data_IF_675763517279
#
_entry.id   IF_675763517279
#
_cell.length_a   1.000
_cell.length_b   1.000
_cell.length_c   1.000
_cell.angle_alpha   90.00
_cell.angle_beta   90.00
_cell.angle_gamma   90.00
#
_symmetry.space_group_name_H-M   'P 1'
#
loop_
_entity.id
_entity.type
_entity.pdbx_description
1 polymer ?
#
# COMPACT_ATOMS: atom_id res chain seq x y z
N UNK A 1 -0.62 16.78 -5.08
CA UNK A 1 -0.53 14.81 -4.64
C UNK A 1 -1.65 14.14 -4.76
N UNK A 2 -2.36 13.27 -5.70
CA UNK A 2 -3.27 12.54 -5.63
C UNK A 2 -3.62 11.24 -5.90
N UNK A 3 -2.98 11.13 -4.65
CA UNK A 3 -2.72 9.65 -4.26
C UNK A 3 -2.21 8.90 -2.83
N UNK A 4 -2.73 7.91 -2.37
CA UNK A 4 -2.06 6.95 -1.30
C UNK A 4 -1.94 5.48 -1.85
N UNK A 5 -1.23 5.17 -1.54
CA UNK A 5 -0.58 3.58 -1.63
C UNK A 5 -0.40 2.67 -0.02
N UNK A 6 -1.34 1.79 0.21
CA UNK A 6 -1.49 0.67 1.29
C UNK A 6 -0.11 -0.03 1.22
N UNK A 7 -0.32 -0.48 1.88
CA UNK A 7 0.92 -1.67 2.60
C UNK A 7 -0.32 -2.80 3.24
N UNK A 8 0.08 -3.75 3.59
CA UNK A 8 -0.44 -5.31 3.86
C UNK A 8 -0.79 -4.63 5.78
N UNK A 9 0.02 -3.95 6.56
CA UNK A 9 -0.90 -3.22 7.29
C UNK A 9 -1.91 -2.16 7.39
N UNK A 10 -1.87 -1.33 6.31
CA UNK A 10 -2.88 -0.75 6.05
C UNK A 10 -4.28 -1.41 5.07
N UNK A 11 -4.22 -1.97 4.59
CA UNK A 11 -4.68 -3.06 4.07
C UNK A 11 -5.70 -3.79 5.27
N UNK A 12 -5.40 -4.39 6.28
CA UNK A 12 -5.96 -4.87 7.62
C UNK A 12 -6.63 -3.69 7.87
N UNK A 13 -5.69 -2.40 8.35
CA UNK A 13 -7.00 -1.53 9.13
C UNK A 13 -8.32 -1.53 8.31
N UNK A 14 -8.32 -1.38 6.95
CA UNK A 14 -9.21 -1.24 6.19
C UNK A 14 -10.74 -2.51 6.30
N UNK A 15 -9.95 -3.75 6.32
CA UNK A 15 -10.20 -5.11 7.05
C UNK A 15 -11.55 -4.73 8.20
N UNK A 16 -10.65 -4.13 9.03
CA UNK A 16 -11.19 -3.97 10.53
C UNK A 16 -11.71 -2.37 10.32
N UNK A 17 -12.25 -2.05 9.44
CA UNK A 17 -13.01 -0.77 9.46
C UNK A 17 -12.16 0.28 10.46
N UNK A 18 -11.28 0.62 10.81
CA UNK A 18 -10.35 1.19 11.63
C UNK A 18 -10.84 3.15 11.76
N UNK A 19 -11.77 4.02 12.61
CA UNK A 19 -11.75 4.80 12.52
C UNK A 19 -10.98 5.92 11.95
N UNK A 20 -9.53 5.66 12.17
CA UNK A 20 -8.80 6.59 11.07
C UNK A 20 -8.44 6.53 9.47
N UNK A 21 -9.04 4.92 9.04
CA UNK A 21 -9.07 4.21 8.22
C UNK A 21 -10.05 5.02 7.02
N UNK A 22 -11.61 4.89 7.89
CA UNK A 22 -12.65 5.33 7.12
C UNK A 22 -12.36 7.00 6.69
N UNK A 23 -12.03 7.96 7.55
CA UNK A 23 -11.54 8.83 7.40
C UNK A 23 -10.62 9.25 6.29
N UNK A 24 -9.58 8.30 6.14
CA UNK A 24 -8.59 8.70 4.91
C UNK A 24 -9.01 7.85 3.89
N UNK A 25 -10.25 7.21 3.25
CA UNK A 25 -10.82 6.46 2.94
C UNK A 25 -11.93 7.53 2.03
N UNK A 26 -12.42 8.47 2.67
CA UNK A 26 -13.62 8.99 3.26
C UNK A 26 -12.69 10.31 2.01
N UNK A 27 -11.98 10.97 2.82
CA UNK A 27 -11.30 12.15 2.12
C UNK A 27 -10.66 12.15 0.45
N UNK A 28 -10.01 10.37 0.60
CA UNK A 28 -9.57 10.21 -0.94
C UNK A 28 -10.66 10.22 -1.88
N UNK A 29 -11.80 9.87 -1.87
CA UNK A 29 -12.88 9.53 -2.03
C UNK A 29 -13.57 11.00 -2.46
N UNK A 30 -13.86 12.12 -1.59
CA UNK A 30 -13.60 13.05 -1.72
C UNK A 30 -13.42 14.09 -2.77
N UNK A 31 -11.58 13.68 -2.26
CA UNK A 31 -11.11 14.58 -3.60
C UNK A 31 -10.48 14.05 -4.70
N UNK A 32 -11.46 12.83 -5.24
CA UNK A 32 -11.01 12.29 -6.33
C UNK A 32 -9.57 11.55 -6.37
N UNK A 33 -8.82 11.00 -5.58
CA UNK A 33 -7.58 10.49 -5.19
C UNK A 33 -7.59 9.03 -5.91
N UNK A 34 -6.57 8.77 -6.51
CA UNK A 34 -6.42 7.46 -6.58
C UNK A 34 -5.77 6.27 -5.09
N UNK A 35 -6.24 5.43 -5.26
CA UNK A 35 -5.47 4.13 -4.85
C UNK A 35 -4.93 3.59 -4.88
N UNK A 36 -3.53 3.04 -4.50
CA UNK A 36 -2.54 2.84 -4.97
C UNK A 36 -2.45 1.21 -4.28
N UNK A 37 -2.60 0.01 -4.49
CA UNK A 37 -2.74 -0.85 -3.60
C UNK A 37 -1.74 -2.09 -4.58
N UNK A 38 -0.92 -2.63 -4.04
CA UNK A 38 0.65 -3.25 -4.06
C UNK A 38 0.03 -4.55 -4.49
N UNK A 39 0.39 -5.75 -5.07
CA UNK A 39 -0.34 -6.83 -5.45
C UNK A 39 0.26 -7.50 -4.56
N UNK A 40 1.45 -7.94 -4.35
CA UNK A 40 2.20 -8.75 -3.24
C UNK A 40 1.23 -7.93 -1.31
N UNK A 41 1.41 -6.52 -1.44
CA UNK A 41 0.53 -6.75 0.13
C UNK A 41 -1.15 -7.05 -0.12
N UNK A 42 -1.58 -7.41 -1.09
CA UNK A 42 -2.62 -7.47 -1.01
C UNK A 42 -2.83 -9.19 -1.39
N UNK A 43 -1.79 -9.79 -1.69
CA UNK A 43 -1.53 -11.36 -1.58
C UNK A 43 -1.17 -11.64 -0.32
N UNK A 44 -0.94 -11.10 0.81
CA UNK A 44 -0.55 -11.31 2.09
C UNK A 44 -1.88 -11.02 2.84
N UNK A 45 -2.27 -9.82 2.70
CA UNK A 45 -3.90 -9.89 3.44
C UNK A 45 -5.30 -10.83 2.99
N UNK A 46 -5.57 -11.24 1.53
CA UNK A 46 -6.39 -11.94 1.22
C UNK A 46 -6.51 -12.95 1.86
N UNK A 47 -7.33 -13.46 2.73
CA UNK A 47 -7.54 -15.12 3.06
C UNK A 47 -9.17 -15.47 2.89
N UNK A 48 -9.86 -14.60 3.13
CA UNK A 48 -11.81 -14.92 3.23
C UNK A 48 -12.62 -13.77 2.91
N UNK A 49 -12.97 -13.73 1.73
CA UNK A 49 -13.51 -12.82 0.92
C UNK A 49 -15.33 -12.05 1.96
N UNK A 50 -16.06 -13.35 2.17
CA UNK A 50 -17.12 -13.18 3.55
C UNK A 50 -16.43 -12.60 4.15
N UNK A 51 -15.43 -12.45 5.36
CA UNK A 51 -15.11 -11.56 6.09
C UNK A 51 -14.36 -10.29 5.77
N UNK A 52 -13.95 -10.16 4.62
CA UNK A 52 -13.28 -8.94 4.09
C UNK A 52 -13.77 -7.94 3.19
N UNK A 53 -15.36 -8.40 3.31
CA UNK A 53 -16.06 -7.01 2.82
C UNK A 53 -15.95 -5.94 2.41
N UNK A 54 -15.37 -4.70 3.57
CA UNK A 54 -14.25 -3.35 3.14
C UNK A 54 -14.15 -3.46 2.49
N UNK A 55 -12.51 -4.56 2.34
CA UNK A 55 -11.16 -4.23 1.81
C UNK A 55 -11.73 -4.70 -0.34
N UNK A 56 -12.85 -5.80 -0.25
CA UNK A 56 -12.66 -6.19 -1.32
C UNK A 56 -13.70 -4.63 -1.91
N UNK A 57 -14.76 -4.25 -1.30
CA UNK A 57 -15.30 -2.83 -2.01
C UNK A 57 -14.61 -1.99 -2.17
N UNK A 58 -13.26 -1.76 -1.36
CA UNK A 58 -12.60 -0.68 -1.91
C UNK A 58 -11.90 -1.10 -3.32
N UNK A 59 -11.27 -2.25 -3.34
CA UNK A 59 -10.61 -2.98 -4.62
C UNK A 59 -11.57 -2.56 -5.85
N UNK A 60 -12.82 -2.47 -5.44
CA UNK A 60 -13.85 -1.78 -6.60
C UNK A 60 -13.89 -0.37 -6.89
N UNK A 61 -13.32 -0.05 -6.36
CA UNK A 61 -13.12 1.63 -6.37
C UNK A 61 -12.88 2.00 -7.40
N UNK A 62 -13.70 3.36 -8.39
CA UNK A 62 -13.29 3.46 -9.81
C UNK A 62 -11.31 3.81 -9.65
N UNK A 63 -11.12 4.32 -8.64
CA UNK A 63 -9.80 5.04 -8.94
C UNK A 63 -8.38 4.09 -7.78
N UNK A 64 -8.77 2.54 -7.25
CA UNK A 64 -8.17 1.97 -7.03
C UNK A 64 -7.56 0.96 -8.50
N UNK A 65 -6.19 1.03 -8.28
CA UNK A 65 -5.57 0.30 -8.98
C UNK A 65 -4.85 -0.66 -8.30
N UNK A 66 -4.56 -1.96 -8.38
CA UNK A 66 -3.58 -2.75 -8.23
C UNK A 66 -2.43 -3.01 -9.18
N UNK A 67 -1.25 -2.68 -8.37
CA UNK A 67 0.16 -2.64 -9.07
C UNK A 67 0.38 -3.91 -9.24
N UNK A 68 0.78 -4.63 -10.40
CA UNK A 68 1.48 -6.14 -10.29
C UNK A 68 2.99 -6.37 -9.74
N UNK A 69 3.79 -7.28 -9.49
CA UNK A 69 4.80 -7.31 -9.65
C UNK A 69 5.01 -8.24 -10.88
N UNK A 70 5.32 -7.52 -11.71
CA UNK A 70 5.99 -7.90 -13.28
C UNK A 70 7.33 -7.64 -13.14
N UNK A 71 8.24 -8.17 -14.39
CA UNK A 71 9.46 -8.40 -14.32
C UNK A 71 10.24 -6.92 -14.12
N UNK A 72 9.39 -5.62 -14.38
CA UNK A 72 10.05 -4.49 -14.62
C UNK A 72 10.37 -3.99 -12.67
N UNK A 73 9.27 -4.30 -12.15
CA UNK A 73 8.62 -4.38 -11.04
C UNK A 73 9.63 -4.90 -10.15
N UNK A 74 9.64 -6.05 -10.50
CA UNK A 74 10.76 -7.41 -9.75
C UNK A 74 12.27 -6.69 -10.20
N UNK A 75 12.37 -5.83 -10.72
CA UNK A 75 13.93 -5.48 -10.70
C UNK A 75 13.92 -4.18 -9.60
N UNK A 76 13.24 -3.84 -9.95
CA UNK A 76 13.19 -2.43 -9.15
C UNK A 76 13.34 -2.89 -7.51
N UNK A 77 12.35 -3.79 -7.59
CA UNK A 77 12.50 -4.21 -5.95
C UNK A 77 13.46 -4.69 -5.34
N UNK A 78 14.38 -5.80 -6.45
CA UNK A 78 15.25 -6.43 -6.37
C UNK A 78 16.30 -5.22 -6.23
N UNK A 79 16.69 -4.20 -6.80
CA UNK A 79 17.42 -3.24 -6.49
C UNK A 79 17.54 -2.55 -5.20
N UNK A 80 16.02 -2.51 -4.91
CA UNK A 80 15.92 -1.59 -3.42
C UNK A 80 16.85 -2.39 -2.28
N UNK A 81 16.10 -3.45 -2.68
CA UNK A 81 16.68 -4.62 -1.47
C UNK A 81 17.90 -4.88 -1.23
N UNK A 82 18.54 -5.54 -2.70
CA UNK A 82 20.52 -5.44 -2.32
C UNK A 82 20.88 -4.16 -2.03
N UNK A 83 20.37 -2.87 -1.99
CA UNK A 83 20.81 -1.67 -1.33
C UNK A 83 20.75 -1.10 -0.13
N UNK A 84 19.92 -1.89 0.48
CA UNK A 84 19.48 -1.65 1.71
C UNK A 84 20.03 -2.72 2.79
N UNK A 85 20.29 -4.23 2.10
CA UNK A 85 20.33 -4.94 2.59
C UNK A 85 19.42 -6.00 3.82
N UNK A 86 18.04 -5.65 2.99
CA UNK A 86 17.12 -6.33 3.72
C UNK A 86 16.28 -7.43 2.24
N UNK A 87 15.30 -8.03 3.08
CA UNK A 87 14.93 -9.47 2.59
C UNK A 87 13.09 -8.95 2.11
N UNK A 88 12.34 -8.02 2.35
CA UNK A 88 11.59 -8.63 2.45
C UNK A 88 10.54 -7.83 1.47
N UNK A 89 9.98 -8.69 0.22
CA UNK A 89 9.41 -8.44 -1.17
C UNK A 89 8.76 -7.67 -1.05
N UNK A 90 7.82 -8.05 -0.32
CA UNK A 90 6.16 -6.94 0.06
C UNK A 90 6.96 -5.76 0.23
N UNK A 91 7.22 -5.29 1.06
CA UNK A 91 7.84 -4.13 1.68
C UNK A 91 8.36 -2.91 0.39
N UNK A 92 9.00 -3.81 -0.10
CA UNK A 92 9.99 -3.54 -0.78
C UNK A 92 9.20 -3.00 -2.40
N UNK A 93 7.83 -3.97 -2.56
CA UNK A 93 7.01 -3.25 -3.50
C UNK A 93 5.96 -1.57 -3.57
N UNK A 94 5.81 -2.28 -1.77
CA UNK A 94 5.24 -1.12 -1.71
C UNK A 94 6.13 0.33 -1.82
N UNK A 95 7.41 0.44 -1.05
CA UNK A 95 8.13 1.48 -1.86
C UNK A 95 8.27 1.81 -2.88
N UNK A 96 8.37 0.75 -3.52
CA UNK A 96 8.77 1.32 -5.17
C UNK A 96 7.50 1.94 -6.08
N UNK A 97 6.31 1.02 -5.48
CA UNK A 97 4.74 1.79 -6.13
C UNK A 97 4.64 3.28 -5.57
N UNK A 98 5.35 3.83 -4.63
CA UNK A 98 4.66 4.93 -3.34
C UNK A 98 5.72 5.77 -4.10
N UNK A 99 7.31 5.86 -4.53
CA UNK A 99 8.46 6.13 -4.78
C UNK A 99 7.55 6.59 -6.45
N UNK A 100 7.28 5.66 -7.30
CA UNK A 100 6.88 5.69 -8.25
C UNK A 100 5.59 6.61 -8.59
N UNK A 101 5.07 6.36 -7.82
CA UNK A 101 3.55 8.02 -8.10
C UNK A 101 3.87 9.06 -7.20
N UNK A 102 4.83 8.82 -6.23
CA UNK A 102 4.87 10.41 -5.40
C UNK A 102 3.95 10.36 -4.52
N UNK A 103 3.22 9.19 -4.18
CA UNK A 103 2.72 8.87 -2.78
C UNK A 103 2.58 8.76 -2.09
N UNK A 104 2.10 9.55 -0.62
CA UNK A 104 2.32 8.95 1.00
C UNK A 104 1.77 7.32 0.93
N UNK A 105 2.20 6.66 2.33
CA UNK A 105 2.08 5.26 1.95
C UNK A 105 1.09 5.52 3.80
N UNK A 106 0.24 4.37 3.25
CA UNK A 106 -0.99 3.81 4.47
C UNK A 106 -0.09 2.77 5.28
N UNK A 107 -0.25 2.99 6.48
CA UNK A 107 0.48 1.96 7.31
C UNK A 107 0.29 2.12 8.78
N UNK A 108 0.89 0.31 8.98
CA UNK A 108 0.74 0.20 10.52
C UNK A 108 1.97 -0.16 11.32
N UNK A 109 2.98 -0.28 10.57
CA UNK A 109 4.10 -0.21 10.63
C UNK A 109 5.46 0.47 10.07
N UNK A 110 5.57 1.50 10.54
CA UNK A 110 6.37 2.77 9.76
C UNK A 110 7.84 2.67 9.73
N UNK A 111 8.74 2.09 10.42
CA UNK A 111 9.78 1.89 10.99
C UNK A 111 9.96 0.83 10.17
N UNK A 112 10.16 -0.13 9.49
CA UNK A 112 10.03 -1.04 8.29
C UNK A 112 10.14 -0.62 7.18
N UNK A 113 8.94 0.22 7.02
CA UNK A 113 9.14 1.37 5.87
C UNK A 113 10.46 2.44 5.68
N UNK A 114 10.13 2.60 7.03
CA UNK A 114 11.49 3.77 6.72
C UNK A 114 13.08 3.66 6.98
N UNK A 115 13.02 2.03 6.92
CA UNK A 115 14.57 1.30 6.45
C UNK A 115 14.65 1.27 4.93
N UNK A 116 14.08 1.54 4.51
CA UNK A 116 14.15 1.12 2.46
C UNK A 116 14.20 2.41 2.36
N UNK A 117 13.50 3.37 2.70
CA UNK A 117 13.58 4.81 2.06
C UNK A 117 13.13 6.02 3.18
N UNK A 118 13.65 6.49 3.87
CA UNK A 118 13.86 7.97 5.17
C UNK A 118 12.53 8.69 4.49
N UNK A 119 12.98 9.07 3.20
CA UNK A 119 12.07 10.26 2.97
C UNK A 119 11.18 10.16 2.18
N UNK A 120 10.18 8.82 2.77
CA UNK A 120 9.00 8.49 2.55
C UNK A 120 8.03 9.24 3.41
N UNK A 121 6.90 9.78 2.63
CA UNK A 121 5.32 9.97 3.56
C UNK A 121 4.56 9.06 3.90
N UNK A 122 4.77 8.76 5.44
CA UNK A 122 3.93 8.04 5.67
C UNK A 122 2.67 8.01 6.51
N UNK A 123 1.16 7.43 6.73
CA UNK A 123 0.17 7.82 7.47
C UNK A 123 0.06 6.88 8.13
N UNK A 124 0.10 7.26 9.46
CA UNK A 124 0.21 5.73 10.14
C UNK A 124 -1.40 5.06 10.61
N UNK A 125 -1.69 4.76 10.75
CA UNK A 125 -2.93 3.36 11.63
C UNK A 125 -2.82 2.81 12.08
#
# INVERSE_FOLDING_TARGET
MNGIVFDAGGLIAVERNDRRIYSILDTALEDGDRIIVPATALAQVIRNPARQVRLWRMIQFDKTEVIPLDGSQAQAVGALLARTSTSDITDAHVVICAQTAGYAIVTSDPLDLKRLDPALRLIRV
#
